data_IF_461227395946
#
_entry.id   IF_461227395946
#
_cell.length_a   1.000
_cell.length_b   1.000
_cell.length_c   1.000
_cell.angle_alpha   90.00
_cell.angle_beta   90.00
_cell.angle_gamma   90.00
#
_symmetry.space_group_name_H-M   'P 1'
#
loop_
_entity.id
_entity.type
_entity.pdbx_description
1 polymer ?
#
# COMPACT_ATOMS: atom_id res chain seq x y z
N UNK A 1 -22.21 3.87 -2.89
CA UNK A 1 -20.73 4.75 -2.73
C UNK A 1 -19.60 3.17 -3.32
N UNK A 2 -19.05 3.77 -4.81
CA UNK A 2 -18.24 2.42 -5.53
C UNK A 2 -17.10 3.63 -5.54
N UNK A 3 -15.99 3.71 -4.87
CA UNK A 3 -14.75 4.31 -5.01
C UNK A 3 -13.83 2.94 -6.19
N UNK A 4 -13.08 3.57 -7.29
CA UNK A 4 -12.60 2.56 -8.46
C UNK A 4 -11.38 2.87 -8.18
N UNK A 5 -10.38 1.71 -8.41
CA UNK A 5 -8.73 1.55 -8.20
C UNK A 5 -8.43 1.79 -9.71
N UNK A 6 -7.90 2.87 -10.11
CA UNK A 6 -7.17 3.32 -10.79
C UNK A 6 -5.89 2.48 -11.71
N UNK A 7 -4.80 2.33 -10.26
CA UNK A 7 -3.62 1.47 -10.78
C UNK A 7 -3.32 1.09 -9.44
N UNK A 8 -2.69 0.51 -9.49
CA UNK A 8 -1.49 -0.70 -8.26
C UNK A 8 -0.35 -0.68 -8.48
N UNK A 9 0.35 -0.28 -7.87
CA UNK A 9 1.86 -0.24 -7.86
C UNK A 9 2.50 -1.50 -6.67
N UNK A 10 3.39 -1.92 -6.66
CA UNK A 10 4.45 -2.56 -5.23
C UNK A 10 5.38 -1.70 -5.55
N UNK A 11 5.24 -1.89 -3.85
CA UNK A 11 6.60 -1.09 -3.01
C UNK A 11 7.35 -1.61 -2.78
N UNK A 12 6.88 -3.29 -1.84
CA UNK A 12 8.25 -3.77 -1.30
C UNK A 12 7.23 -5.23 -1.66
N UNK A 13 8.15 -6.19 -1.80
CA UNK A 13 7.39 -7.70 -1.92
C UNK A 13 8.29 -8.58 -1.17
N UNK A 14 8.01 -9.42 -0.07
CA UNK A 14 8.44 -10.74 0.73
C UNK A 14 7.59 -11.90 0.59
N UNK A 15 8.24 -12.70 1.14
CA UNK A 15 7.70 -13.85 1.39
C UNK A 15 6.70 -13.83 2.38
N UNK A 16 6.37 -13.19 3.40
CA UNK A 16 5.62 -12.66 4.06
C UNK A 16 5.07 -11.42 4.03
N UNK A 17 5.25 -10.46 3.62
CA UNK A 17 4.39 -9.47 3.46
C UNK A 17 4.57 -8.25 1.54
N UNK A 18 3.33 -7.98 1.63
CA UNK A 18 3.59 -6.69 0.51
C UNK A 18 2.96 -5.37 0.66
N UNK A 19 4.17 -4.56 0.13
CA UNK A 19 3.93 -3.20 0.49
C UNK A 19 3.09 -3.21 -1.27
N UNK A 20 1.97 -1.99 -1.08
CA UNK A 20 1.54 -1.40 -2.65
C UNK A 20 0.80 -0.27 -2.54
N UNK A 21 0.74 0.17 -3.47
CA UNK A 21 0.03 1.78 -3.40
C UNK A 21 -0.62 1.39 -4.18
N UNK A 22 -2.13 2.40 -4.33
CA UNK A 22 -3.68 1.85 -5.09
C UNK A 22 -3.77 3.49 -5.51
N UNK A 23 -3.69 3.99 -6.41
CA UNK A 23 -4.70 5.29 -7.09
C UNK A 23 -6.06 4.94 -7.18
N UNK A 24 -6.65 5.25 -6.17
CA UNK A 24 -8.30 5.29 -5.93
C UNK A 24 -8.73 6.68 -6.18
N UNK A 25 -10.32 6.81 -7.15
CA UNK A 25 -10.54 7.73 -7.72
C UNK A 25 -12.03 7.38 -7.25
N UNK A 26 -12.23 8.42 -6.14
CA UNK A 26 -13.83 8.62 -5.55
C UNK A 26 -14.89 8.71 -6.29
N UNK A 27 -16.10 8.39 -5.88
CA UNK A 27 -17.39 9.25 -6.27
C UNK A 27 -17.34 10.75 -6.89
N UNK A 28 -16.49 11.78 -6.15
CA UNK A 28 -16.24 12.83 -6.59
C UNK A 28 -15.58 13.38 -7.47
N UNK A 29 -14.10 12.33 -8.31
CA UNK A 29 -13.63 12.67 -9.38
C UNK A 29 -12.27 12.60 -8.64
N UNK A 30 -12.28 12.95 -7.10
CA UNK A 30 -10.79 13.27 -6.55
C UNK A 30 -10.02 11.94 -6.55
N UNK A 31 -8.46 11.85 -7.02
CA UNK A 31 -7.28 10.84 -6.98
C UNK A 31 -7.07 11.07 -5.29
N UNK A 32 -6.69 9.81 -4.93
CA UNK A 32 -5.93 9.38 -3.76
C UNK A 32 -4.92 8.22 -4.01
N UNK A 33 -3.89 8.92 -3.60
CA UNK A 33 -2.52 7.69 -3.36
C UNK A 33 -2.65 7.28 -2.55
N UNK A 34 -2.72 5.87 -1.94
CA UNK A 34 -2.96 5.36 -1.15
C UNK A 34 -1.89 3.93 -0.82
N UNK A 35 -1.25 3.93 -0.21
CA UNK A 35 -0.46 3.00 0.55
C UNK A 35 -1.06 1.80 0.90
N UNK A 36 -0.96 0.60 0.58
CA UNK A 36 -1.76 -0.43 1.42
C UNK A 36 -0.76 -1.57 1.43
N UNK A 37 -0.98 -2.21 2.42
CA UNK A 37 -0.22 -3.40 3.05
C UNK A 37 -1.08 -4.31 3.03
N UNK A 38 -0.90 -5.61 1.86
CA UNK A 38 -1.87 -7.09 2.14
C UNK A 38 -1.77 -7.56 3.04
N UNK A 39 -2.75 -8.78 3.44
CA UNK A 39 -2.80 -8.99 4.52
C UNK A 39 -1.59 -9.87 4.48
N UNK A 40 -0.93 -10.34 5.40
CA UNK A 40 0.05 -10.96 5.48
C UNK A 40 0.55 -11.15 7.06
N UNK A 41 1.97 -12.05 7.53
CA UNK A 41 2.31 -12.18 9.27
C UNK A 41 3.48 -11.48 8.65
N UNK A 42 4.32 -10.27 9.81
CA UNK A 42 4.80 -9.83 10.19
C UNK A 42 5.86 -10.27 11.16
N UNK A 43 6.49 -11.30 10.68
CA UNK A 43 7.36 -12.10 11.62
C UNK A 43 8.86 -12.22 11.22
N UNK A 44 9.47 -10.81 10.65
CA UNK A 44 10.60 -10.37 11.03
C UNK A 44 10.66 -8.42 11.15
N UNK A 45 12.00 -8.48 11.51
CA UNK A 45 12.09 -6.76 12.14
C UNK A 45 12.33 -6.46 10.88
N UNK A 46 13.12 -6.68 9.70
CA UNK A 46 13.32 -6.27 8.69
C UNK A 46 12.26 -5.68 7.77
N UNK A 47 11.38 -6.51 7.82
CA UNK A 47 9.92 -6.44 6.86
C UNK A 47 9.35 -5.12 7.68
N UNK A 48 9.19 -5.00 8.91
CA UNK A 48 8.41 -4.31 9.61
C UNK A 48 9.58 -2.30 9.55
N UNK A 49 10.69 -3.00 9.50
CA UNK A 49 11.30 -1.77 9.29
C UNK A 49 11.16 -0.90 7.41
N UNK A 50 11.29 -2.17 6.63
CA UNK A 50 10.85 -1.95 5.63
C UNK A 50 9.58 -1.25 5.35
N UNK A 51 8.53 -1.46 5.90
CA UNK A 51 7.22 -1.26 6.14
C UNK A 51 7.07 0.50 5.97
N UNK A 52 7.68 0.32 7.59
CA UNK A 52 7.57 2.08 8.01
C UNK A 52 8.75 3.07 6.90
N UNK A 53 8.97 2.39 6.51
CA UNK A 53 10.25 3.23 5.47
C UNK A 53 9.31 3.12 4.65
N UNK A 54 8.48 2.28 3.71
CA UNK A 54 7.35 2.75 2.23
C UNK A 54 6.19 3.67 3.09
N UNK A 55 5.89 3.09 4.32
CA UNK A 55 4.60 4.29 4.82
C UNK A 55 5.08 5.95 5.46
N UNK A 56 6.06 5.75 5.76
CA UNK A 56 6.10 7.35 6.38
C UNK A 56 6.08 8.19 5.00
N UNK A 57 5.32 9.18 5.13
CA UNK A 57 4.88 10.12 4.31
C UNK A 57 6.16 11.03 4.42
N UNK A 58 6.59 11.29 3.13
CA UNK A 58 7.35 12.95 2.85
C UNK A 58 7.27 13.84 3.45
#
# INVERSE_FOLDING_TARGET
>A
MRWRVNSKRTLYQDQWVHGRTADIELPDGRHLDRRLIDAGDITSGTTMTALLYCCVPD
#
